data_IF_774038526653
#
_entry.id   IF_774038526653
#
_cell.length_a   1.000
_cell.length_b   1.000
_cell.length_c   1.000
_cell.angle_alpha   90.00
_cell.angle_beta   90.00
_cell.angle_gamma   90.00
#
_symmetry.space_group_name_H-M   'P 1'
#
loop_
_entity.id
_entity.type
_entity.pdbx_description
1 polymer ?
#
# COMPACT_ATOMS: atom_id res chain seq x y z
N UNK A 1 40.39 17.94 37.34
CA UNK A 1 39.71 16.27 36.55
C UNK A 1 38.22 16.31 36.90
N UNK A 2 38.11 16.04 38.43
CA UNK A 2 36.62 15.53 38.42
C UNK A 2 35.84 16.14 37.53
N UNK A 3 35.85 17.93 37.70
CA UNK A 3 34.61 18.79 37.58
C UNK A 3 34.65 18.88 35.62
N UNK A 4 35.63 18.27 35.10
CA UNK A 4 35.59 18.60 33.94
C UNK A 4 34.94 16.87 33.09
N UNK A 5 35.17 15.82 34.10
CA UNK A 5 34.32 14.62 33.79
C UNK A 5 32.72 14.49 33.47
N UNK A 6 32.66 15.66 34.54
CA UNK A 6 30.87 15.96 35.33
C UNK A 6 30.36 16.47 34.04
N UNK A 7 31.19 17.86 33.92
CA UNK A 7 30.53 18.63 32.53
C UNK A 7 30.84 18.13 31.51
N UNK A 8 31.36 16.99 30.97
CA UNK A 8 31.36 16.31 29.40
C UNK A 8 30.13 15.11 29.63
N UNK A 9 29.89 14.61 31.02
CA UNK A 9 28.26 13.68 31.17
C UNK A 9 27.11 14.36 31.26
N UNK A 10 27.02 15.60 31.46
CA UNK A 10 26.21 16.73 31.09
C UNK A 10 25.54 16.93 29.85
N UNK A 11 26.55 17.06 29.07
CA UNK A 11 26.48 17.02 27.39
C UNK A 11 26.40 16.12 26.84
N UNK A 12 27.19 15.14 26.92
CA UNK A 12 26.57 14.08 26.10
C UNK A 12 24.69 13.88 26.94
N UNK A 13 24.34 13.87 28.18
CA UNK A 13 22.86 13.36 28.33
C UNK A 13 21.85 14.47 27.59
N UNK A 14 22.33 15.64 27.78
CA UNK A 14 21.63 16.86 26.61
C UNK A 14 21.33 16.36 25.48
N UNK A 15 22.48 16.00 24.62
CA UNK A 15 22.95 15.23 23.23
C UNK A 15 21.57 14.29 23.19
N UNK A 16 21.34 13.38 23.77
CA UNK A 16 20.27 11.98 23.88
C UNK A 16 19.00 12.85 24.10
N UNK A 17 18.39 13.91 24.40
CA UNK A 17 17.09 14.77 24.47
C UNK A 17 17.20 15.35 22.98
N UNK A 18 17.68 14.88 22.02
CA UNK A 18 17.04 15.04 20.93
C UNK A 18 15.43 14.74 20.67
N UNK A 19 14.85 15.93 20.99
CA UNK A 19 13.09 15.97 20.88
C UNK A 19 12.76 15.25 19.59
N UNK A 20 12.11 14.08 19.51
CA UNK A 20 11.53 13.64 18.09
C UNK A 20 10.52 14.87 17.81
N UNK A 21 11.09 15.45 16.43
CA UNK A 21 9.87 16.39 16.00
C UNK A 21 9.30 16.01 15.64
N UNK A 22 8.02 16.55 16.65
CA UNK A 22 6.43 16.04 15.94
C UNK A 22 6.03 15.49 14.61
N UNK A 23 6.11 14.78 14.09
CA UNK A 23 5.45 14.30 13.25
C UNK A 23 4.40 15.04 12.36
N UNK A 24 5.02 16.02 10.94
CA UNK A 24 3.83 16.48 10.01
C UNK A 24 3.03 15.84 9.83
N UNK A 25 1.67 15.47 10.12
CA UNK A 25 1.04 14.28 9.51
C UNK A 25 0.53 14.38 8.17
N UNK A 26 0.02 15.70 8.03
CA UNK A 26 -0.15 15.75 6.69
C UNK A 26 0.82 16.01 5.43
N UNK A 27 2.07 16.72 5.86
CA UNK A 27 3.31 16.44 4.73
C UNK A 27 3.29 15.16 5.09
N UNK A 28 3.16 14.28 5.91
CA UNK A 28 3.59 12.75 5.60
C UNK A 28 2.75 12.03 4.78
N UNK A 29 1.79 12.28 4.95
CA UNK A 29 0.34 11.81 4.59
C UNK A 29 0.27 12.04 2.72
N UNK A 30 0.49 13.38 2.33
CA UNK A 30 1.06 13.53 1.28
C UNK A 30 2.22 13.41 0.49
N UNK A 31 3.20 13.13 1.39
CA UNK A 31 4.37 12.06 0.52
C UNK A 31 4.06 10.47 0.53
N UNK A 32 3.16 10.12 1.35
CA UNK A 32 2.80 8.48 1.34
C UNK A 32 1.77 8.48 0.11
N UNK A 33 0.85 9.27 -0.03
CA UNK A 33 -0.37 9.39 -1.17
C UNK A 33 1.05 9.54 -2.08
N UNK A 34 1.67 10.31 -2.42
CA UNK A 34 2.32 10.69 -3.94
C UNK A 34 3.52 9.23 -4.37
N UNK A 35 3.55 8.48 -3.32
CA UNK A 35 4.60 7.24 -3.52
C UNK A 35 3.84 6.26 -4.04
N UNK A 36 2.44 6.11 -3.77
CA UNK A 36 1.17 5.29 -3.47
C UNK A 36 0.70 5.64 -5.72
N UNK A 37 0.75 6.67 -5.94
CA UNK A 37 0.39 7.05 -6.99
C UNK A 37 1.03 7.22 -7.85
N UNK A 38 2.69 7.13 -7.87
CA UNK A 38 3.71 7.21 -8.75
C UNK A 38 4.07 5.84 -8.92
N UNK A 39 3.49 5.04 -7.63
CA UNK A 39 3.94 3.50 -8.32
C UNK A 39 2.73 3.06 -8.94
N UNK A 40 1.25 3.48 -8.96
CA UNK A 40 0.30 3.02 -10.13
C UNK A 40 0.73 3.83 -11.35
N UNK A 41 0.84 5.14 -11.41
CA UNK A 41 1.22 5.34 -12.70
C UNK A 41 2.35 5.01 -13.75
N UNK A 42 3.38 4.83 -12.83
CA UNK A 42 4.54 4.09 -13.46
C UNK A 42 4.44 2.94 -14.02
N UNK A 43 3.44 1.96 -13.28
CA UNK A 43 3.00 0.56 -13.80
C UNK A 43 2.25 0.83 -15.26
N UNK A 44 1.44 2.12 -15.50
CA UNK A 44 0.32 1.87 -16.22
C UNK A 44 1.50 2.69 -17.27
N UNK A 45 2.24 3.10 -17.38
CA UNK A 45 3.03 3.61 -18.22
C UNK A 45 4.40 3.04 -18.98
N UNK A 46 4.08 1.82 -17.88
CA UNK A 46 5.12 0.73 -18.27
C UNK A 46 6.79 1.09 -17.36
N UNK A 47 6.92 2.23 -17.02
CA UNK A 47 8.38 2.47 -16.61
C UNK A 47 8.87 1.98 -15.33
N UNK A 48 9.02 0.09 -15.33
CA UNK A 48 9.04 -0.70 -14.38
C UNK A 48 10.16 -0.16 -13.30
N UNK A 49 11.26 0.71 -14.28
CA UNK A 49 12.21 1.24 -13.18
C UNK A 49 11.81 2.33 -12.11
N UNK A 50 10.97 3.32 -12.63
CA UNK A 50 10.30 4.07 -11.64
C UNK A 50 9.56 3.72 -10.77
N UNK A 51 8.55 1.96 -10.98
CA UNK A 51 7.87 1.28 -10.20
C UNK A 51 8.36 0.97 -9.11
N UNK A 52 9.68 0.46 -9.39
CA UNK A 52 10.74 -0.53 -8.66
C UNK A 52 11.17 0.70 -7.65
N UNK A 53 11.48 1.77 -8.19
CA UNK A 53 11.82 3.03 -7.12
C UNK A 53 11.34 3.37 -6.18
N UNK A 54 9.56 2.96 -5.92
CA UNK A 54 8.92 2.95 -5.19
C UNK A 54 8.84 2.29 -4.08
N UNK A 55 9.43 0.82 -4.25
CA UNK A 55 9.34 -0.21 -3.09
C UNK A 55 10.87 -0.19 -2.41
N UNK A 56 10.85 -0.93 -1.09
CA UNK A 56 11.50 -1.34 -0.25
C UNK A 56 12.10 -2.42 -0.99
N UNK A 57 13.55 -2.60 -1.72
CA UNK A 57 13.85 -3.75 -2.44
C UNK A 57 14.95 -5.23 -1.64
N UNK A 58 14.06 -5.19 -0.97
CA UNK A 58 14.78 -6.75 0.15
C UNK A 58 14.33 -7.92 0.03
N UNK A 59 14.08 -8.73 0.94
CA UNK A 59 14.05 -9.82 1.03
C UNK A 59 12.49 -10.03 1.90
N UNK A 60 12.54 -9.10 2.54
CA UNK A 60 11.07 -8.58 2.90
C UNK A 60 10.34 -8.34 3.03
N UNK A 61 10.36 -7.57 1.42
CA UNK A 61 9.13 -6.93 0.57
C UNK A 61 7.99 -8.79 0.25
N UNK A 62 6.48 -7.72 0.74
CA UNK A 62 5.73 -8.34 0.44
C UNK A 62 4.73 -8.03 -0.70
N UNK A 63 4.08 -8.55 -1.68
CA UNK A 63 3.02 -8.72 -2.39
C UNK A 63 2.19 -9.85 -2.19
N UNK A 64 0.97 -9.22 -2.01
CA UNK A 64 -0.20 -10.69 -2.28
C UNK A 64 -1.12 -10.02 -2.70
N UNK A 65 -1.97 -10.68 -3.90
CA UNK A 65 -2.96 -10.43 -4.59
C UNK A 65 -4.15 -11.40 -3.90
N UNK A 66 -5.25 -11.36 -3.53
CA UNK A 66 -6.44 -12.02 -3.31
C UNK A 66 -7.72 -11.95 -3.88
N UNK A 67 -8.39 -12.98 -4.85
CA UNK A 67 -9.65 -12.99 -5.17
C UNK A 67 -10.18 -13.77 -4.17
N UNK A 68 -11.81 -13.77 -4.76
CA UNK A 68 -12.96 -14.97 -4.28
C UNK A 68 -12.53 -16.08 -3.56
N UNK A 69 -11.67 -17.15 -5.19
CA UNK A 69 -11.27 -17.98 -5.02
C UNK A 69 -9.88 -18.82 -5.51
N UNK A 70 -8.97 -17.92 -5.39
CA UNK A 70 -7.16 -18.07 -5.62
C UNK A 70 -6.48 -16.52 -4.85
N UNK A 71 -5.42 -16.56 -4.49
CA UNK A 71 -4.27 -15.49 -4.49
C UNK A 71 -3.09 -15.95 -4.52
N UNK A 72 -2.68 -15.12 -4.69
CA UNK A 72 -1.10 -14.52 -5.44
C UNK A 72 0.09 -14.44 -4.01
N UNK A 73 1.16 -14.88 -3.81
CA UNK A 73 1.98 -14.22 -2.90
C UNK A 73 3.36 -14.32 -3.63
N UNK A 74 4.01 -13.41 -3.44
CA UNK A 74 5.37 -13.20 -3.27
C UNK A 74 6.11 -12.71 -2.05
N UNK A 75 7.01 -13.17 -2.13
CA UNK A 75 7.95 -12.77 -0.97
C UNK A 75 9.37 -12.66 -1.69
N UNK A 76 9.68 -11.38 -1.02
CA UNK A 76 11.52 -11.19 -1.49
C UNK A 76 11.33 -10.06 -2.87
N UNK A 77 12.33 -9.41 -3.31
CA UNK A 77 12.63 -8.19 -4.10
C UNK A 77 12.13 -9.26 -5.47
N UNK A 78 13.18 -10.53 -5.64
CA UNK A 78 13.17 -10.87 -6.29
C UNK A 78 11.45 -11.37 -7.44
N UNK A 79 10.85 -12.21 -6.43
CA UNK A 79 9.69 -12.97 -6.69
C UNK A 79 8.71 -11.56 -7.07
N UNK A 80 8.79 -10.41 -6.10
CA UNK A 80 7.78 -9.60 -6.17
C UNK A 80 8.29 -8.62 -7.59
N UNK A 81 9.36 -8.57 -7.71
CA UNK A 81 9.37 -7.39 -9.09
C UNK A 81 8.88 -8.54 -10.12
N UNK A 82 9.24 -9.40 -9.98
CA UNK A 82 9.18 -10.42 -11.86
C UNK A 82 7.63 -10.80 -11.06
N UNK A 83 6.58 -10.67 -10.44
CA UNK A 83 5.59 -10.98 -10.15
C UNK A 83 4.70 -9.38 -10.95
N UNK A 84 5.35 -8.22 -10.34
CA UNK A 84 4.87 -6.83 -10.95
C UNK A 84 4.83 -6.62 -12.56
N UNK A 85 5.67 -7.32 -12.67
CA UNK A 85 6.28 -6.79 -14.23
C UNK A 85 5.32 -7.67 -15.31
N UNK A 86 5.31 -9.33 -14.73
CA UNK A 86 4.44 -10.19 -15.51
C UNK A 86 4.60 -10.65 -16.44
N UNK A 87 3.81 -11.50 -17.02
CA UNK A 87 4.62 -11.81 -18.10
C UNK A 87 4.53 -11.35 -19.04
N UNK A 88 3.80 -9.58 -18.70
CA UNK A 88 3.82 -8.63 -19.79
C UNK A 88 4.89 -8.51 -21.31
N UNK A 89 4.47 -8.79 -22.19
CA UNK A 89 4.60 -8.85 -23.39
C UNK A 89 4.25 -7.35 -24.25
N UNK A 90 5.17 -6.67 -24.68
CA UNK A 90 4.96 -5.45 -25.59
C UNK A 90 3.28 -5.40 -25.82
N UNK A 91 2.58 -6.74 -26.78
CA UNK A 91 1.63 -7.34 -27.55
C UNK A 91 0.32 -7.28 -26.46
N UNK A 92 0.34 -7.30 -25.11
CA UNK A 92 -0.72 -7.69 -24.54
C UNK A 92 -1.82 -6.58 -23.70
N UNK A 93 -1.16 -5.44 -23.77
CA UNK A 93 -2.16 -4.24 -24.36
C UNK A 93 -2.34 -3.64 -25.38
N UNK A 94 -3.20 -3.71 -26.13
CA UNK A 94 -3.53 -3.27 -27.67
C UNK A 94 -3.30 -1.35 -27.09
N UNK A 95 -3.00 -1.04 -28.98
CA UNK A 95 -2.84 0.67 -28.75
C UNK A 95 -3.94 1.32 -28.07
N UNK A 96 -5.17 0.36 -27.85
CA UNK A 96 -6.44 1.51 -27.74
C UNK A 96 -6.55 1.32 -26.31
N UNK A 97 -5.98 0.51 -25.24
CA UNK A 97 -6.46 0.10 -23.69
C UNK A 97 -6.67 1.27 -23.02
N UNK A 98 -7.34 2.09 -22.38
CA UNK A 98 -7.07 3.06 -21.38
C UNK A 98 -7.64 2.98 -20.07
N UNK A 99 -6.52 2.91 -18.88
CA UNK A 99 -6.70 2.89 -18.02
C UNK A 99 -6.72 3.58 -17.02
N UNK A 100 -7.67 3.92 -16.08
CA UNK A 100 -7.81 5.07 -14.88
C UNK A 100 -7.74 3.53 -13.68
N UNK A 101 -6.90 4.33 -12.51
CA UNK A 101 -7.11 4.35 -11.35
C UNK A 101 -7.50 4.78 -10.41
N UNK A 102 -8.59 5.25 -9.75
CA UNK A 102 -9.08 5.79 -8.44
C UNK A 102 -8.44 5.16 -6.81
N UNK A 103 -8.40 5.84 -5.91
CA UNK A 103 -7.76 5.48 -4.76
C UNK A 103 -8.66 6.56 -3.71
N UNK A 104 -9.45 6.42 -2.88
CA UNK A 104 -10.16 6.75 -2.17
C UNK A 104 -9.84 6.42 -0.67
N UNK A 105 -11.18 7.07 0.22
CA UNK A 105 -11.18 6.26 1.57
C UNK A 105 -9.75 6.30 2.56
N UNK A 106 -8.67 6.79 2.32
CA UNK A 106 -7.49 6.31 2.92
C UNK A 106 -7.99 6.65 4.26
N UNK A 107 -7.13 5.55 5.15
CA UNK A 107 -7.18 5.40 6.55
C UNK A 107 -5.46 4.97 6.74
N UNK A 108 -5.08 5.86 7.41
CA UNK A 108 -3.42 5.71 7.23
C UNK A 108 -3.27 5.80 9.23
N UNK A 109 -2.18 5.04 9.24
CA UNK A 109 -1.48 5.12 10.71
C UNK A 109 0.21 5.54 10.03
N UNK A 110 0.18 6.53 10.69
CA UNK A 110 1.49 7.30 10.25
C UNK A 110 2.83 7.19 11.91
N UNK A 111 3.99 6.86 11.27
CA UNK A 111 4.95 6.82 12.66
C UNK A 111 6.21 7.41 11.99
N UNK A 112 7.16 7.84 12.47
CA UNK A 112 8.37 8.43 12.31
C UNK A 112 8.84 7.89 11.00
N UNK A 113 8.84 6.46 11.15
CA UNK A 113 9.98 5.40 10.23
C UNK A 113 9.19 4.88 9.36
N UNK A 114 7.71 4.19 9.48
CA UNK A 114 6.85 3.50 9.23
C UNK A 114 5.15 4.17 9.00
N UNK A 115 4.48 3.19 8.23
CA UNK A 115 2.57 3.86 7.81
C UNK A 115 2.48 2.62 7.38
N UNK A 116 1.15 2.58 8.24
CA UNK A 116 0.21 1.82 7.98
C UNK A 116 -0.86 2.56 7.05
N UNK A 117 -1.49 1.77 5.77
CA UNK A 117 -2.69 2.70 5.12
C UNK A 117 -3.19 1.88 4.48
N UNK A 118 -4.75 1.93 4.73
CA UNK A 118 -5.65 1.27 4.32
C UNK A 118 -6.59 1.87 2.93
N UNK A 119 -6.99 1.93 1.76
CA UNK A 119 -7.57 2.76 0.88
C UNK A 119 -8.60 1.56 0.24
N UNK A 120 -9.21 2.27 -0.54
CA UNK A 120 -10.11 1.44 -1.73
C UNK A 120 -9.53 1.75 -2.82
N UNK A 121 -9.71 1.13 -3.34
CA UNK A 121 -9.50 1.01 -5.29
C UNK A 121 -10.05 0.79 -6.27
N UNK A 122 -10.14 1.51 -7.07
CA UNK A 122 -11.09 0.44 -8.53
C UNK A 122 -10.22 1.29 -9.94
N UNK A 123 -10.03 0.41 -10.28
CA UNK A 123 -9.30 0.27 -11.43
C UNK A 123 -10.43 0.09 -12.71
N UNK A 124 -10.18 0.75 -13.84
CA UNK A 124 -11.20 1.08 -14.88
C UNK A 124 -10.28 0.83 -16.22
N UNK A 125 -10.98 -0.42 -16.87
CA UNK A 125 -9.92 -0.44 -18.09
C UNK A 125 -11.51 -0.07 -19.54
N UNK A 126 -11.03 0.81 -20.68
CA UNK A 126 -12.04 0.63 -21.34
C UNK A 126 -11.49 0.32 -22.87
N UNK A 127 -12.13 -0.63 -23.52
CA UNK A 127 -11.67 -0.86 -24.77
C UNK A 127 -12.96 -0.95 -26.17
N UNK A 128 -12.55 0.12 -26.60
CA UNK A 128 -13.47 0.40 -27.51
C UNK A 128 -15.20 0.97 -26.81
N UNK A 129 -15.97 0.38 -26.93
CA UNK A 129 -17.18 1.24 -26.00
C UNK A 129 -17.40 0.04 -24.79
N UNK A 130 -16.80 -0.89 -24.75
CA UNK A 130 -16.74 -1.92 -23.82
C UNK A 130 -15.79 -0.71 -22.14
N UNK A 131 -16.25 -1.38 -21.07
CA UNK A 131 -15.61 -0.16 -19.91
C UNK A 131 -15.87 -1.61 -18.56
N UNK A 132 -14.69 -2.25 -18.15
CA UNK A 132 -14.69 -3.14 -17.20
C UNK A 132 -14.33 -2.41 -15.95
N UNK A 133 -15.01 -2.62 -14.75
CA UNK A 133 -14.53 -1.49 -13.58
C UNK A 133 -13.88 -3.09 -12.56
N UNK A 134 -12.96 -2.72 -11.61
CA UNK A 134 -12.30 -3.82 -10.96
C UNK A 134 -12.43 -3.22 -9.31
N UNK A 135 -13.07 -3.48 -8.42
CA UNK A 135 -12.71 -2.68 -7.28
C UNK A 135 -12.13 -3.73 -6.10
N UNK A 136 -11.38 -2.64 -5.30
CA UNK A 136 -9.97 -3.93 -4.47
C UNK A 136 -10.15 -2.59 -3.54
N UNK A 137 -9.77 -3.24 -1.99
CA UNK A 137 -9.02 -2.91 -0.87
C UNK A 137 -7.85 -3.29 -0.76
N UNK A 138 -7.47 -2.48 -0.90
CA UNK A 138 -5.67 -2.46 -0.69
C UNK A 138 -5.18 -2.17 0.56
N UNK A 139 -3.95 -3.00 1.21
CA UNK A 139 -3.27 -2.40 2.38
C UNK A 139 -1.97 -2.49 2.40
N UNK A 140 -1.06 -1.49 2.88
CA UNK A 140 -0.19 -0.98 2.48
C UNK A 140 0.60 -1.04 3.73
N UNK A 141 1.82 -1.62 3.72
CA UNK A 141 2.95 -0.98 4.72
C UNK A 141 3.73 -0.22 3.93
N UNK A 142 4.45 1.04 4.83
CA UNK A 142 5.71 1.45 3.61
C UNK A 142 6.55 1.78 5.24
N UNK A 143 7.67 1.90 4.35
CA UNK A 143 8.86 2.11 5.43
C UNK A 143 9.75 3.71 4.85
N UNK A 144 10.51 4.33 5.87
CA UNK A 144 10.96 5.43 5.35
C UNK A 144 12.38 5.60 5.51
N UNK A 145 12.49 5.54 4.42
CA UNK A 145 14.22 4.95 4.27
C UNK A 145 14.69 6.53 3.59
N UNK A 146 15.96 6.90 4.10
CA UNK A 146 16.88 8.04 4.06
C UNK A 146 16.07 9.50 4.12
N UNK A 147 14.55 9.62 4.50
CA UNK A 147 14.18 10.81 4.03
C UNK A 147 12.57 9.82 3.38
N UNK A 148 12.65 8.73 2.26
CA UNK A 148 12.00 8.84 1.24
C UNK A 148 11.06 7.67 1.78
N UNK A 149 9.78 7.39 1.27
CA UNK A 149 8.77 6.56 1.55
C UNK A 149 8.97 5.53 0.46
N UNK A 150 8.58 4.02 1.48
CA UNK A 150 8.72 2.78 0.22
C UNK A 150 7.78 2.14 0.54
N UNK A 151 7.45 1.17 -0.20
CA UNK A 151 6.39 0.60 -0.02
C UNK A 151 7.32 -1.06 0.48
N UNK A 152 6.92 -1.76 1.27
CA UNK A 152 7.95 -3.09 1.80
C UNK A 152 6.55 -3.98 1.82
N UNK A 153 5.08 -3.80 1.82
CA UNK A 153 4.39 -4.33 1.67
C UNK A 153 2.83 -3.85 0.72
N UNK A 154 2.33 -4.63 -0.12
CA UNK A 154 1.10 -4.61 -0.56
C UNK A 154 0.12 -5.84 -0.84
N UNK A 155 -1.12 -5.74 -0.31
CA UNK A 155 -2.20 -6.19 -0.49
C UNK A 155 -2.98 -5.67 -1.18
N UNK A 156 -3.65 -6.41 -2.43
CA UNK A 156 -4.39 -5.76 -3.06
C UNK A 156 -6.04 -7.24 -3.24
N UNK A 157 -7.27 -6.82 -2.04
CA UNK A 157 -7.96 -8.34 -2.12
C UNK A 157 -9.49 -7.56 -2.83
N UNK A 158 -9.73 -8.10 -3.29
CA UNK A 158 -10.70 -8.22 -4.84
C UNK A 158 -11.97 -8.10 -3.80
N UNK A 159 -13.26 -7.34 -4.21
CA UNK A 159 -14.11 -6.70 -3.60
C UNK A 159 -15.27 -7.51 -4.23
N UNK A 160 -15.22 -7.62 -5.78
CA UNK A 160 -16.20 -8.05 -6.70
C UNK A 160 -16.25 -9.69 -6.65
N UNK A 161 -17.71 -9.93 -6.26
CA UNK A 161 -18.26 -11.39 -5.70
C UNK A 161 -18.66 -10.91 -4.41
N UNK A 162 -17.80 -10.53 -3.47
CA UNK A 162 -18.56 -10.85 -2.32
C UNK A 162 -19.53 -10.17 -1.18
N UNK A 163 -20.11 -8.58 -2.09
CA UNK A 163 -21.15 -7.80 -1.60
C UNK A 163 -22.64 -8.18 -1.42
N UNK A 164 -22.73 -9.65 -3.29
CA UNK A 164 -24.11 -9.27 -3.10
C UNK A 164 -24.62 -10.16 -2.94
N UNK A 165 -24.02 -11.21 -1.87
CA UNK A 165 -25.21 -12.73 -1.49
C UNK A 165 -24.73 -12.99 -0.54
N UNK A 166 -24.67 -11.92 0.83
CA UNK A 166 -24.05 -12.59 2.41
C UNK A 166 -24.82 -11.11 3.38
N UNK A 167 -25.17 -10.66 2.89
CA UNK A 167 -26.21 -9.13 3.56
C UNK A 167 -27.14 -9.62 4.15
N UNK A 168 -28.40 -10.28 3.40
CA UNK A 168 -29.60 -10.49 4.29
C UNK A 168 -29.62 -11.65 4.63
N UNK A 169 -28.25 -12.95 4.60
CA UNK A 169 -28.41 -14.14 4.97
C UNK A 169 -27.64 -13.58 6.69
N UNK A 170 -26.81 -12.42 6.95
CA UNK A 170 -26.43 -12.61 8.15
C UNK A 170 -27.16 -11.52 9.42
N UNK A 171 -28.34 -11.41 8.55
CA UNK A 171 -29.14 -9.73 9.73
C UNK A 171 -30.80 -11.21 9.47
N UNK A 172 -31.01 -12.40 9.25
CA UNK A 172 -31.92 -12.99 8.90
C UNK A 172 -32.39 -14.26 10.06
N UNK A 173 -31.43 -14.22 10.57
CA UNK A 173 -31.13 -15.49 11.68
C UNK A 173 -31.41 -14.91 13.41
N UNK A 174 -31.46 -13.66 13.77
CA UNK A 174 -31.56 -13.45 15.05
C UNK A 174 -32.81 -13.11 15.68
N UNK A 175 -33.88 -13.22 15.09
CA UNK A 175 -35.21 -12.98 15.36
C UNK A 175 -36.41 -14.45 15.45
N UNK A 176 -35.71 -15.20 15.58
CA UNK A 176 -36.82 -16.85 16.56
C UNK A 176 -35.84 -17.68 17.10
N UNK A 177 -36.00 -17.40 18.38
CA UNK A 177 -36.51 -18.24 19.42
C UNK A 177 -35.35 -17.31 20.93
N UNK A 178 -36.71 -16.87 21.34
CA UNK A 178 -36.58 -16.65 22.58
C UNK A 178 -38.59 -16.22 23.09
N UNK A 179 -39.31 -17.37 23.38
CA UNK A 179 -40.46 -17.71 24.36
C UNK A 179 -41.25 -19.03 24.00
N UNK A 180 -40.64 -19.42 24.79
CA UNK A 180 -41.42 -20.55 25.83
C UNK A 180 -40.81 -21.66 26.93
#
# INVERSE_FOLDING_TARGET
>A
MKYTILSICILLALAFTACEQPIDYEKEKAAIIAVMETETQTYIDRDFEGMFATHVQDSLNIRLTAGADNYVFAQGWEDVSRHMTGDQTEDDLGPDLHITVEKTNYRMKIYPQSAFVVCDQTWTTKYDDDEIAISSIQVRFLEKLGGEWKISFVSFIGTSGYMEDKTEDLYSNDEEEIFD
#
